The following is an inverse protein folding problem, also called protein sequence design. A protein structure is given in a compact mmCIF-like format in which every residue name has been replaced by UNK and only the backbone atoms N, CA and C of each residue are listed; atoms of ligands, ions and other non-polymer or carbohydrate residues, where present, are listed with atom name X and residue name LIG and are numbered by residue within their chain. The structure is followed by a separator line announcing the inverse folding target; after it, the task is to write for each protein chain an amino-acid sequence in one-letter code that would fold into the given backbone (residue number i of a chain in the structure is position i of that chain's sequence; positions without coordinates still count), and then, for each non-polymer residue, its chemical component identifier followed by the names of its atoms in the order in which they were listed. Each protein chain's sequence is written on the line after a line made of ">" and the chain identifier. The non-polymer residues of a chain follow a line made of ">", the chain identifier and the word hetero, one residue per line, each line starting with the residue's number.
data_IF_789985117830
#
_entry.id   IF_789985117830
#
_cell.length_a   1.000
_cell.length_b   1.000
_cell.length_c   1.000
_cell.angle_alpha   90.00
_cell.angle_beta   90.00
_cell.angle_gamma   90.00
#
_symmetry.space_group_name_H-M   'P 1'
#
loop_
_entity.id
_entity.type
_entity.pdbx_description
1 polymer ?
#
# COMPACT_ATOMS: atom_id res chain seq x y z
N UNK A 1 -1.24 24.96 91.15
CA UNK A 1 0.58 24.97 90.65
C UNK A 1 -0.30 23.96 89.38
N UNK A 2 -0.10 25.17 87.98
CA UNK A 2 -0.89 24.58 86.96
C UNK A 2 0.58 24.84 86.07
N UNK A 3 0.86 24.20 84.83
CA UNK A 3 1.55 23.75 83.63
C UNK A 3 1.38 24.90 82.86
N UNK A 4 2.11 25.64 82.23
CA UNK A 4 1.51 26.46 80.48
C UNK A 4 1.25 25.41 79.53
N UNK A 5 0.40 25.69 78.70
CA UNK A 5 0.61 24.60 77.65
C UNK A 5 1.93 25.17 76.11
N UNK A 6 2.50 24.03 76.06
CA UNK A 6 3.75 24.54 75.12
C UNK A 6 2.56 24.47 73.64
N UNK A 7 2.48 25.83 73.18
CA UNK A 7 1.92 26.28 71.78
C UNK A 7 3.33 25.84 70.78
N UNK A 8 2.58 24.92 70.16
CA UNK A 8 3.44 24.61 68.54
C UNK A 8 3.35 25.14 67.54
N UNK A 9 4.74 25.74 67.09
CA UNK A 9 4.22 27.23 66.24
C UNK A 9 3.75 26.61 64.95
N UNK A 10 2.61 27.37 64.40
CA UNK A 10 2.56 26.79 63.30
C UNK A 10 3.32 26.99 62.30
N UNK A 11 3.55 25.56 61.42
CA UNK A 11 4.71 25.13 60.04
C UNK A 11 3.61 25.74 58.84
N UNK A 12 4.62 26.85 58.52
CA UNK A 12 3.73 27.76 57.21
C UNK A 12 4.44 26.50 56.11
N UNK A 13 3.34 25.92 55.38
CA UNK A 13 3.18 24.94 54.07
C UNK A 13 3.57 26.26 52.62
N UNK A 14 4.87 26.06 51.98
CA UNK A 14 5.35 26.39 50.81
C UNK A 14 4.72 26.00 49.59
N UNK A 15 3.37 26.64 49.44
CA UNK A 15 2.22 26.26 48.31
C UNK A 15 2.78 26.06 47.21
N UNK A 16 4.00 27.32 46.95
CA UNK A 16 4.24 27.40 45.58
C UNK A 16 5.33 26.11 45.04
N UNK A 17 5.94 25.85 45.74
CA UNK A 17 6.94 24.66 45.59
C UNK A 17 6.19 23.63 45.05
N UNK A 18 4.79 23.30 45.47
CA UNK A 18 4.00 22.13 44.52
C UNK A 18 3.33 22.63 43.19
N UNK A 19 3.03 24.03 43.44
CA UNK A 19 2.72 24.36 42.19
C UNK A 19 3.65 24.50 41.17
N UNK A 20 4.95 25.26 41.16
CA UNK A 20 5.83 24.90 40.49
C UNK A 20 6.58 23.54 39.89
N UNK A 21 6.14 22.30 40.59
CA UNK A 21 6.39 20.86 40.68
C UNK A 21 5.13 20.48 39.54
N UNK A 22 4.45 21.26 40.09
CA UNK A 22 3.04 20.29 38.68
C UNK A 22 3.65 20.81 37.40
N UNK A 23 3.73 22.24 37.36
CA UNK A 23 3.94 23.07 36.24
C UNK A 23 5.32 22.34 35.44
N UNK A 24 6.18 22.02 35.91
CA UNK A 24 7.14 21.51 35.66
C UNK A 24 6.95 20.05 34.91
N UNK A 25 5.77 19.21 35.55
CA UNK A 25 5.67 18.08 35.03
C UNK A 25 4.88 17.61 34.09
N UNK A 26 3.64 19.11 34.14
CA UNK A 26 2.81 19.48 32.64
C UNK A 26 3.70 19.47 31.31
N UNK A 27 4.71 20.54 31.53
CA UNK A 27 5.51 20.96 30.39
C UNK A 27 6.47 20.09 29.89
N UNK A 28 6.83 19.13 31.00
CA UNK A 28 7.57 17.61 30.76
C UNK A 28 6.95 16.68 29.55
N UNK A 29 5.69 16.50 30.63
CA UNK A 29 4.73 15.61 30.07
C UNK A 29 4.46 15.74 28.38
N UNK A 30 4.09 17.44 27.88
CA UNK A 30 3.58 17.98 26.92
C UNK A 30 4.92 17.72 25.91
N UNK A 31 6.28 18.12 26.04
CA UNK A 31 7.32 18.37 25.46
C UNK A 31 7.60 16.68 25.11
N UNK A 32 7.07 15.25 25.71
CA UNK A 32 7.66 14.14 25.38
C UNK A 32 6.60 13.81 24.03
N UNK A 33 5.24 14.33 24.59
CA UNK A 33 4.06 14.32 23.74
C UNK A 33 4.54 14.65 22.32
N UNK A 34 4.51 15.76 22.37
CA UNK A 34 4.95 16.50 21.23
C UNK A 34 5.95 15.34 19.88
N UNK A 35 6.71 15.03 20.44
CA UNK A 35 7.64 14.03 19.65
C UNK A 35 7.44 12.76 19.53
N UNK A 36 6.63 12.11 20.31
CA UNK A 36 6.06 10.83 19.90
C UNK A 36 5.40 10.81 19.17
N UNK A 37 4.37 12.18 18.53
CA UNK A 37 3.92 11.93 17.36
C UNK A 37 4.48 11.79 15.99
N UNK A 38 5.96 12.51 16.24
CA UNK A 38 6.29 12.49 14.36
C UNK A 38 6.59 10.80 14.32
N UNK A 39 6.92 9.88 14.95
CA UNK A 39 7.05 8.25 14.95
C UNK A 39 6.12 7.53 14.03
N UNK A 40 5.01 8.04 14.82
CA UNK A 40 3.88 7.16 14.30
C UNK A 40 3.16 7.75 13.19
N UNK A 41 3.81 9.34 13.00
CA UNK A 41 3.65 9.75 11.20
C UNK A 41 4.33 8.85 10.19
N UNK A 42 5.46 8.40 10.91
CA UNK A 42 7.13 7.83 10.11
C UNK A 42 6.95 6.76 10.13
N UNK A 43 6.11 6.00 11.21
CA UNK A 43 6.22 4.58 10.95
C UNK A 43 4.79 4.08 9.74
N UNK A 44 4.14 5.02 9.58
CA UNK A 44 2.60 4.95 8.60
C UNK A 44 3.04 5.05 7.22
N UNK A 45 3.62 6.06 7.29
CA UNK A 45 4.40 6.52 5.91
C UNK A 45 5.61 5.07 5.30
N UNK A 46 5.85 4.40 6.31
CA UNK A 46 7.01 3.54 5.97
C UNK A 46 5.95 2.45 5.41
N UNK A 47 4.91 1.96 6.57
CA UNK A 47 3.83 0.47 5.92
C UNK A 47 3.42 0.84 4.91
N UNK A 48 3.18 2.39 4.51
CA UNK A 48 2.47 2.81 3.31
C UNK A 48 3.36 2.36 1.96
N UNK A 49 4.73 2.47 2.33
CA UNK A 49 5.82 2.53 1.14
C UNK A 49 5.52 0.96 0.83
N UNK A 50 5.64 0.36 1.96
CA UNK A 50 5.98 -1.43 1.68
C UNK A 50 4.94 -1.88 1.22
N UNK A 51 3.65 -1.37 1.47
CA UNK A 51 2.15 -1.63 0.28
C UNK A 51 2.62 -1.40 -0.59
N UNK A 52 3.09 -0.53 -1.14
CA UNK A 52 3.40 -0.08 -2.78
C UNK A 52 4.10 -0.90 -3.20
N UNK A 53 5.21 -1.18 -2.87
CA UNK A 53 6.71 -2.09 -2.96
C UNK A 53 5.93 -3.50 -3.11
N UNK A 54 5.60 -4.45 -1.82
CA UNK A 54 4.89 -5.81 -2.59
C UNK A 54 3.60 -5.81 -3.34
N UNK A 55 3.06 -4.63 -3.19
CA UNK A 55 1.93 -4.84 -4.19
C UNK A 55 2.53 -4.92 -5.38
N UNK A 56 3.02 -3.85 -5.66
CA UNK A 56 3.61 -3.71 -7.23
C UNK A 56 4.54 -4.89 -7.65
N UNK A 57 5.48 -5.46 -6.68
CA UNK A 57 6.02 -6.92 -7.37
C UNK A 57 5.30 -8.46 -7.32
N UNK A 58 4.29 -8.09 -6.49
CA UNK A 58 2.67 -9.20 -6.86
C UNK A 58 2.05 -8.74 -8.48
N UNK A 59 2.09 -7.68 -8.86
CA UNK A 59 1.64 -6.93 -10.14
C UNK A 59 2.24 -7.77 -10.93
N UNK A 60 3.89 -7.00 -10.89
CA UNK A 60 4.86 -7.45 -11.77
C UNK A 60 4.89 -9.11 -12.04
N UNK A 61 4.60 -9.79 -10.81
CA UNK A 61 4.85 -10.97 -11.02
C UNK A 61 3.46 -11.66 -11.99
N UNK A 62 2.01 -11.19 -11.27
CA UNK A 62 1.06 -11.50 -12.29
C UNK A 62 0.89 -11.07 -14.19
N UNK A 63 1.85 -10.28 -14.54
CA UNK A 63 2.19 -9.51 -15.89
C UNK A 63 2.57 -10.76 -16.18
N UNK A 64 3.99 -10.95 -15.71
CA UNK A 64 5.63 -12.09 -15.87
C UNK A 64 4.76 -12.84 -16.20
N UNK A 65 3.87 -13.79 -15.47
CA UNK A 65 3.01 -14.92 -15.64
C UNK A 65 2.25 -15.63 -17.00
N UNK A 66 1.46 -13.98 -17.20
CA UNK A 66 0.71 -14.15 -18.34
C UNK A 66 1.74 -14.05 -19.71
N UNK A 67 2.67 -13.66 -19.57
CA UNK A 67 3.15 -13.47 -20.96
C UNK A 67 4.04 -14.65 -21.13
N UNK A 68 4.67 -15.46 -20.01
CA UNK A 68 4.88 -16.49 -19.69
C UNK A 68 4.50 -17.65 -20.54
N UNK A 69 2.86 -17.53 -20.47
CA UNK A 69 1.63 -18.44 -20.94
C UNK A 69 2.38 -18.73 -22.74
N UNK A 70 2.56 -20.04 -22.86
CA UNK A 70 2.60 -20.46 -24.40
C UNK A 70 1.37 -20.38 -25.30
N UNK A 71 0.12 -20.22 -24.82
CA UNK A 71 -1.31 -20.00 -24.75
C UNK A 71 -1.74 -18.39 -25.37
N UNK A 72 -2.29 -18.13 -26.40
CA UNK A 72 -2.85 -16.32 -26.43
C UNK A 72 -4.15 -16.88 -26.54
N UNK A 73 -5.30 -16.50 -25.62
CA UNK A 73 -4.97 -15.37 -24.88
C UNK A 73 -4.41 -15.72 -23.62
N UNK A 74 -2.95 -15.08 -23.02
CA UNK A 74 -2.55 -15.20 -22.37
C UNK A 74 -3.42 -15.61 -20.85
N UNK A 75 -3.22 -16.85 -19.96
CA UNK A 75 -4.04 -17.12 -18.93
C UNK A 75 -3.58 -16.57 -17.79
N UNK A 76 -4.56 -15.93 -16.88
CA UNK A 76 -4.16 -15.10 -15.21
C UNK A 76 -4.14 -16.47 -14.68
N UNK A 77 -3.51 -16.23 -13.29
CA UNK A 77 -3.43 -17.18 -12.19
C UNK A 77 -4.22 -17.62 -11.65
N UNK A 78 -4.65 -18.63 -11.11
CA UNK A 78 -5.98 -19.10 -10.04
C UNK A 78 -6.03 -18.45 -8.90
N UNK A 79 -4.38 -19.04 -8.22
CA UNK A 79 -4.06 -18.79 -6.93
C UNK A 79 -2.58 -18.21 -6.83
N UNK A 80 -2.40 -17.89 -5.79
CA UNK A 80 -0.87 -17.47 -5.82
C UNK A 80 0.17 -18.11 -5.71
N UNK A 81 0.09 -19.65 -5.02
CA UNK A 81 1.11 -20.47 -5.53
C UNK A 81 1.50 -21.20 -6.83
N UNK A 82 0.77 -20.74 -8.01
CA UNK A 82 0.84 -20.68 -9.00
C UNK A 82 1.72 -19.33 -9.68
N UNK A 83 2.19 -18.33 -8.81
CA UNK A 83 2.88 -17.26 -9.00
C UNK A 83 4.08 -17.92 -8.51
N UNK A 84 4.59 -18.58 -7.67
CA UNK A 84 5.66 -19.22 -6.98
C UNK A 84 6.04 -19.94 -8.22
N UNK A 85 5.51 -21.27 -8.52
CA UNK A 85 5.82 -22.16 -9.59
C UNK A 85 4.95 -22.18 -10.34
N UNK A 86 5.61 -21.56 -11.22
CA UNK A 86 5.10 -21.89 -12.93
C UNK A 86 5.17 -23.68 -13.76
N UNK A 87 4.45 -24.15 -13.24
CA UNK A 87 4.47 -25.89 -14.28
C UNK A 87 4.19 -25.57 -15.71
N UNK A 88 3.75 -24.46 -16.13
CA UNK A 88 2.99 -24.94 -17.36
C UNK A 88 4.13 -24.80 -18.39
N UNK A 89 5.31 -24.57 -18.43
CA UNK A 89 6.24 -24.22 -19.49
C UNK A 89 7.40 -25.71 -19.09
N UNK A 90 8.10 -26.26 -19.92
CA UNK A 90 8.37 -27.16 -19.73
C UNK A 90 9.80 -27.17 -18.83
N UNK A 91 10.36 -26.46 -18.79
CA UNK A 91 11.23 -26.00 -17.52
C UNK A 91 10.26 -25.06 -16.38
N UNK A 92 10.41 -25.18 -15.11
CA UNK A 92 9.47 -24.68 -14.09
C UNK A 92 10.50 -23.13 -13.88
N UNK A 93 9.06 -22.56 -13.92
CA UNK A 93 9.39 -20.71 -13.43
C UNK A 93 8.86 -20.62 -12.40
N UNK A 94 9.65 -19.36 -11.73
CA UNK A 94 8.96 -19.15 -10.32
C UNK A 94 8.92 -17.06 -10.64
N UNK A 95 7.88 -16.72 -10.65
CA UNK A 95 7.68 -15.46 -11.27
C UNK A 95 7.72 -14.35 -9.85
N UNK A 96 6.93 -15.21 -8.79
CA UNK A 96 7.60 -14.80 -7.69
C UNK A 96 8.34 -14.99 -6.36
N UNK A 97 9.52 -14.08 -6.26
CA UNK A 97 10.56 -15.15 -5.13
C UNK A 97 10.12 -15.23 -3.90
N UNK A 98 9.18 -14.94 -3.07
CA UNK A 98 8.57 -15.15 -2.18
C UNK A 98 6.88 -14.72 -1.87
N UNK A 99 6.13 -15.23 -0.90
CA UNK A 99 4.75 -14.56 -0.44
C UNK A 99 5.47 -13.69 0.43
N UNK A 100 4.84 -12.40 0.33
CA UNK A 100 4.92 -11.21 0.69
C UNK A 100 3.56 -11.12 1.52
N UNK A 101 4.42 -10.31 3.16
CA UNK A 101 3.27 -10.52 4.20
C UNK A 101 2.23 -8.99 3.77
N UNK A 102 1.42 -8.91 3.99
CA UNK A 102 0.36 -7.39 4.43
C UNK A 102 1.59 -6.53 5.25
N UNK A 103 1.65 -5.39 4.96
CA UNK A 103 2.22 -4.63 5.74
C UNK A 103 1.45 -3.74 7.38
N UNK A 104 0.09 -4.07 6.85
CA UNK A 104 -0.72 -3.85 7.60
C UNK A 104 -1.48 -4.92 8.12
N UNK A 105 -1.62 -5.90 7.93
CA UNK A 105 -2.14 -7.25 8.93
C UNK A 105 -1.22 -8.56 9.35
N UNK A 106 0.44 -8.21 8.82
CA UNK A 106 1.46 -9.28 9.17
C UNK A 106 1.05 -10.02 8.91
N UNK A 107 0.10 -10.66 7.48
CA UNK A 107 -0.42 -11.89 7.10
C UNK A 107 0.26 -12.17 5.96
N UNK A 108 -0.09 -13.42 5.27
CA UNK A 108 0.25 -13.25 3.22
C UNK A 108 -1.42 -13.22 2.77
N UNK A 109 -2.15 -12.65 3.17
CA UNK A 109 -3.51 -12.41 3.39
C UNK A 109 -4.52 -11.55 2.72
N UNK A 110 -3.61 -10.94 1.34
CA UNK A 110 -3.90 -10.44 0.09
C UNK A 110 -5.03 -10.69 -0.37
N UNK A 111 -5.81 -9.73 -0.80
CA UNK A 111 -7.27 -10.74 -1.46
C UNK A 111 -6.91 -10.34 -2.91
N UNK A 112 -7.37 -11.32 -3.59
CA UNK A 112 -7.55 -12.10 -5.31
C UNK A 112 -8.69 -11.08 -5.59
N UNK A 113 -8.77 -10.19 -7.39
CA UNK A 113 -9.50 -9.47 -7.71
C UNK A 113 -9.19 -10.18 -8.81
N UNK A 114 -10.76 -10.65 -9.32
CA UNK A 114 -11.40 -11.39 -10.46
C UNK A 114 -10.77 -10.53 -12.00
N UNK A 115 -10.34 -11.26 -12.88
CA UNK A 115 -10.29 -10.13 -14.53
C UNK A 115 -11.72 -10.00 -14.85
N UNK A 116 -11.80 -8.36 -15.07
CA UNK A 116 -12.88 -8.30 -15.47
C UNK A 116 -13.85 -7.27 -14.60
N UNK A 117 -13.55 -7.00 -13.71
CA UNK A 117 -13.74 -6.23 -12.28
C UNK A 117 -12.95 -5.24 -12.08
N UNK A 118 -12.46 -4.83 -12.94
CA UNK A 118 -11.53 -3.58 -13.65
C UNK A 118 -12.38 -2.46 -12.91
N UNK A 119 -13.01 -2.30 -12.23
CA UNK A 119 -13.81 -0.81 -11.51
C UNK A 119 -14.00 -1.26 -9.90
N UNK A 120 -13.11 -1.50 -9.17
CA UNK A 120 -13.36 -1.01 -7.60
C UNK A 120 -14.79 -0.88 -7.71
N UNK A 121 -15.69 -1.39 -6.81
CA UNK A 121 -16.78 -1.13 -6.03
C UNK A 121 -16.84 0.09 -5.66
N UNK A 122 -17.01 1.20 -5.94
CA UNK A 122 -17.17 2.70 -5.63
C UNK A 122 -18.04 2.62 -4.49
N UNK A 123 -17.26 2.57 -3.05
CA UNK A 123 -17.97 2.62 -1.92
C UNK A 123 -19.06 1.80 -1.36
N UNK A 124 -18.81 1.41 0.06
CA UNK A 124 -19.46 1.31 1.10
C UNK A 124 -20.61 0.17 1.26
N UNK A 125 -20.27 -1.35 -0.06
CA UNK A 125 -20.92 -2.14 0.14
C UNK A 125 -19.64 -3.16 1.02
N UNK A 126 -19.99 -3.43 2.16
CA UNK A 126 -18.97 -4.52 2.99
C UNK A 126 -19.95 -6.23 1.83
N UNK A 127 -18.90 -7.08 1.53
CA UNK A 127 -19.60 -8.50 0.77
C UNK A 127 -20.27 -8.83 2.36
N UNK A 128 -21.87 -8.36 2.53
CA UNK A 128 -22.05 -9.51 3.11
C UNK A 128 -21.94 -10.97 3.43
N UNK A 129 -21.30 -11.66 4.47
CA UNK A 129 -21.37 -12.96 4.33
C UNK A 129 -22.53 -13.62 3.78
N UNK A 130 -22.27 -14.36 2.83
CA UNK A 130 -23.29 -14.73 1.63
C UNK A 130 -24.51 -15.28 2.30
N UNK A 131 -25.39 -14.55 2.75
CA UNK A 131 -26.33 -15.57 3.25
C UNK A 131 -27.22 -16.79 2.72
N UNK A 132 -27.25 -17.85 3.10
CA UNK A 132 -27.52 -19.48 2.61
C UNK A 132 -28.93 -19.00 2.15
N UNK A 133 -28.78 -18.76 0.81
CA UNK A 133 -30.23 -18.79 -0.13
C UNK A 133 -29.80 -18.29 -1.22
N UNK A 134 -29.79 -18.98 -2.10
CA UNK A 134 -29.53 -19.02 -3.72
C UNK A 134 -28.23 -19.80 -4.88
N UNK A 135 -27.89 -20.75 -4.59
CA UNK A 135 -27.20 -21.21 -5.28
C UNK A 135 -27.41 -20.68 -6.87
N UNK A 136 -26.39 -20.34 -7.76
CA UNK A 136 -26.52 -20.06 -8.86
C UNK A 136 -26.26 -21.35 -9.81
N UNK A 137 -26.99 -22.21 -10.24
CA UNK A 137 -27.47 -23.00 -11.20
C UNK A 137 -26.15 -22.58 -12.38
N UNK A 138 -25.04 -23.94 -12.58
CA UNK A 138 -24.54 -23.74 -13.45
C UNK A 138 -24.42 -23.73 -15.10
N UNK A 139 -23.92 -22.41 -15.38
CA UNK A 139 -23.12 -22.28 -16.67
C UNK A 139 -22.15 -20.62 -16.70
N UNK A 140 -20.59 -20.41 -16.92
CA UNK A 140 -20.70 -21.75 -17.48
C UNK A 140 -19.27 -21.63 -16.03
N UNK A 141 -18.06 -22.20 -16.95
CA UNK A 141 -16.57 -23.09 -16.29
C UNK A 141 -15.99 -22.02 -17.10
N UNK A 142 -15.49 -20.70 -16.06
CA UNK A 142 -14.65 -20.01 -16.78
C UNK A 142 -14.29 -19.90 -15.00
N UNK A 143 -12.55 -20.71 -14.91
CA UNK A 143 -12.03 -20.89 -13.75
C UNK A 143 -11.67 -19.81 -13.07
N UNK A 144 -12.44 -18.82 -12.26
CA UNK A 144 -12.15 -17.67 -11.51
C UNK A 144 -10.74 -17.38 -11.41
N UNK A 145 -10.07 -16.19 -12.43
CA UNK A 145 -9.19 -16.32 -13.20
C UNK A 145 -8.80 -14.64 -12.19
N UNK A 146 -7.66 -14.17 -11.50
CA UNK A 146 -7.41 -13.20 -10.77
C UNK A 146 -6.61 -12.19 -11.70
N UNK A 147 -6.76 -11.01 -11.70
CA UNK A 147 -5.97 -9.97 -12.46
C UNK A 147 -5.12 -8.95 -11.79
N UNK A 148 -6.05 -8.62 -10.41
CA UNK A 148 -5.43 -7.82 -9.55
C UNK A 148 -5.55 -8.66 -7.93
N UNK A 149 -4.74 -7.53 -7.13
CA UNK A 149 -4.91 -8.06 -5.82
C UNK A 149 -4.76 -6.75 -4.64
N UNK A 150 -5.46 -6.43 -3.87
CA UNK A 150 -5.55 -5.50 -2.51
C UNK A 150 -5.41 -5.87 -1.03
N UNK A 151 -4.91 -5.07 -0.14
CA UNK A 151 -4.69 -5.51 0.85
C UNK A 151 -6.47 -5.67 1.70
N UNK A 152 -6.14 -6.60 2.52
CA UNK A 152 -7.25 -6.80 3.30
C UNK A 152 -7.53 -5.69 4.56
N UNK A 153 -6.65 -4.69 4.48
CA UNK A 153 -6.87 -3.74 6.05
C UNK A 153 -7.54 -2.60 5.10
N UNK A 154 -8.47 -2.08 6.15
CA UNK A 154 -9.22 -0.80 6.19
C UNK A 154 -8.52 0.43 6.83
N UNK A 155 -7.26 0.24 7.06
CA UNK A 155 -6.33 1.46 7.86
C UNK A 155 -6.32 2.72 6.49
N UNK A 156 -6.42 3.84 7.27
CA UNK A 156 -6.90 5.33 6.37
C UNK A 156 -5.40 5.34 5.59
N UNK A 157 -5.29 5.60 4.41
CA UNK A 157 -4.11 6.19 4.05
C UNK A 157 -3.75 8.03 4.27
N UNK A 158 -2.36 8.02 4.24
CA UNK A 158 -2.39 9.43 4.50
C UNK A 158 -1.87 9.74 2.83
N UNK A 159 -1.94 9.09 1.65
CA UNK A 159 -1.65 9.42 0.66
C UNK A 159 -2.61 9.37 0.19
N UNK A 160 -3.71 10.56 -0.53
CA UNK A 160 -5.16 10.50 -0.69
C UNK A 160 -4.92 10.37 -2.38
N UNK A 161 -4.31 9.69 -3.18
CA UNK A 161 -4.30 10.22 -4.55
C UNK A 161 -3.46 8.99 -5.26
N UNK A 162 -4.04 7.95 -5.86
CA UNK A 162 -3.59 7.21 -7.00
C UNK A 162 -3.01 7.93 -8.49
N UNK A 163 -2.17 7.04 -9.04
CA UNK A 163 -2.05 8.03 -10.44
C UNK A 163 -2.67 7.89 -11.27
N UNK A 164 -3.85 7.33 -11.20
CA UNK A 164 -5.51 7.49 -12.14
C UNK A 164 -6.10 8.77 -11.51
N UNK A 165 -5.92 9.23 -9.85
CA UNK A 165 -6.54 10.70 -9.36
C UNK A 165 -7.74 9.84 -8.73
N UNK A 166 -8.06 8.71 -8.54
CA UNK A 166 -9.06 8.61 -8.06
C UNK A 166 -8.46 8.31 -6.25
N UNK A 167 -9.88 8.75 -5.23
CA UNK A 167 -8.91 8.86 -3.76
C UNK A 167 -8.85 7.70 -2.82
N UNK A 168 -7.62 7.11 -2.51
CA UNK A 168 -7.47 6.30 -1.57
C UNK A 168 -7.75 6.78 -0.55
N UNK A 169 -9.02 6.57 0.22
CA UNK A 169 -9.04 6.42 1.83
C UNK A 169 -8.78 5.41 2.46
N UNK A 170 -8.52 4.05 1.92
CA UNK A 170 -8.13 3.21 3.04
C UNK A 170 -7.08 1.83 1.54
N UNK A 171 -6.62 1.53 2.55
CA UNK A 171 -5.48 0.63 2.17
C UNK A 171 -5.88 -0.54 1.55
N UNK A 172 -6.91 -0.97 1.43
CA UNK A 172 -8.20 -1.65 0.79
C UNK A 172 -8.59 -0.94 -0.44
N UNK A 173 -9.00 -0.04 -0.75
CA UNK A 173 -8.35 0.69 -1.96
C UNK A 173 -7.35 0.72 -2.84
N UNK A 174 -6.68 0.54 -2.72
CA UNK A 174 -5.34 0.41 -3.64
C UNK A 174 -5.38 -1.44 -4.04
N UNK A 175 -5.92 -1.16 -5.46
CA UNK A 175 -5.75 -1.92 -6.56
C UNK A 175 -4.51 -2.49 -7.39
N UNK A 176 -3.93 -3.35 -7.06
CA UNK A 176 -2.39 -3.56 -7.45
C UNK A 176 -2.74 -4.15 -9.10
N UNK A 177 -3.00 -3.63 -10.15
CA UNK A 177 -3.33 -4.69 -11.07
C UNK A 177 -2.10 -5.18 -12.12
N UNK A 178 -2.23 -6.31 -13.09
CA UNK A 178 -1.16 -6.14 -13.79
C UNK A 178 -1.17 -5.33 -15.18
N UNK A 179 -2.33 -4.97 -15.51
CA UNK A 179 -2.53 -4.06 -16.36
C UNK A 179 -1.98 -2.64 -16.52
N UNK A 180 -2.57 -1.68 -14.89
CA UNK A 180 -2.22 -0.52 -14.11
C UNK A 180 -0.30 -0.74 -14.26
N UNK A 181 0.48 -1.64 -13.81
CA UNK A 181 1.92 -1.62 -14.27
C UNK A 181 2.34 -1.67 -15.54
N UNK A 182 1.73 -2.10 -16.20
CA UNK A 182 1.86 -2.17 -17.57
C UNK A 182 2.49 -0.52 -18.25
N UNK A 183 0.86 -0.48 -17.92
CA UNK A 183 0.91 1.63 -18.76
C UNK A 183 1.52 2.42 -17.75
N UNK A 184 1.56 2.20 -16.37
CA UNK A 184 2.42 2.98 -15.42
C UNK A 184 4.44 2.67 -15.92
N UNK A 185 4.42 1.80 -16.51
CA UNK A 185 5.86 1.68 -17.03
C UNK A 185 5.84 2.52 -18.18
N UNK A 186 5.06 2.43 -19.36
CA UNK A 186 5.10 3.21 -20.34
C UNK A 186 4.99 4.27 -20.10
N UNK A 187 3.94 5.54 -19.53
CA UNK A 187 4.33 6.28 -18.72
C UNK A 187 5.26 7.21 -18.37
N UNK A 188 6.10 5.85 -17.90
CA UNK A 188 7.70 6.25 -17.30
C UNK A 188 9.10 5.99 -18.53
N UNK A 189 8.54 5.67 -19.76
CA UNK A 189 9.16 5.26 -20.63
C UNK A 189 9.48 7.07 -21.11
N UNK A 190 10.85 7.56 -20.94
CA UNK A 190 11.07 9.19 -21.46
C UNK A 190 10.92 9.21 -22.95
N UNK A 191 9.98 9.92 -23.07
CA UNK A 191 9.24 10.48 -24.48
C UNK A 191 10.52 9.83 -25.29
N UNK A 192 10.91 9.37 -26.35
CA UNK A 192 12.19 9.29 -27.17
C UNK A 192 12.06 10.87 -27.90
N UNK A 193 13.93 10.96 -27.22
CA UNK A 193 14.14 12.42 -27.73
C UNK A 193 14.02 12.42 -29.46
N UNK A 194 13.29 13.65 -29.94
CA UNK A 194 12.60 13.70 -31.17
C UNK A 194 14.21 13.42 -31.61
N UNK A 195 13.73 12.78 -33.15
CA UNK A 195 15.03 12.86 -34.01
C UNK A 195 15.54 13.65 -34.12
N UNK A 196 17.22 13.52 -34.24
CA UNK A 196 17.76 14.55 -34.74
C UNK A 196 17.33 15.52 -35.61
N UNK A 197 17.06 16.63 -35.85
CA UNK A 197 16.74 17.35 -37.28
C UNK A 197 18.35 16.85 -37.77
N UNK A 198 17.53 16.26 -39.25
CA UNK A 198 18.60 16.06 -40.13
C UNK A 198 19.55 17.91 -40.81
N UNK A 199 20.26 17.55 -40.20
CA UNK A 199 21.69 18.94 -40.22
C UNK A 199 21.10 19.59 -41.67
N UNK A 200 20.90 21.02 -42.11
CA UNK A 200 21.17 20.92 -43.47
C UNK A 200 22.22 21.11 -43.82
N UNK A 201 21.82 20.29 -44.91
CA UNK A 201 23.22 19.83 -46.23
C UNK A 201 23.68 21.10 -46.53
N UNK A 202 24.59 21.27 -46.01
CA UNK A 202 25.67 22.75 -46.42
C UNK A 202 26.13 22.35 -47.73
N UNK A 203 25.29 22.89 -48.39
CA UNK A 203 25.72 22.69 -50.24
C UNK A 203 27.16 23.30 -50.73
N UNK A 204 27.71 21.96 -50.98
CA UNK A 204 29.38 22.08 -50.94
C UNK A 204 29.92 23.41 -51.59
N UNK A 205 30.55 24.16 -51.22
CA UNK A 205 31.23 25.55 -51.66
C UNK A 205 32.50 24.78 -52.16
N UNK A 206 32.09 24.29 -53.67
CA UNK A 206 32.82 23.93 -54.59
C UNK A 206 33.92 25.40 -54.98
N UNK A 207 34.68 25.62 -55.24
CA UNK A 207 36.19 26.31 -55.48
C UNK A 207 36.91 26.02 -56.04
N UNK A 208 36.72 26.17 -57.39
CA UNK A 208 38.03 25.79 -58.75
C UNK A 208 39.65 26.55 -58.06
#
# INVERSE_FOLDING_TARGET
>A
MAAPPSASPPVRQTGFTYLGLLFFVALSSAGLAALGSSWQMAAQRERERELEFRGNEIAKAIASYVKASPVQPGQYPQRFEDLLVDRRAAKPRHHLRRLYLDPFTGKPDWVLVEDGAGQAPAFGALPAAPSAQAWPSSSSLTAATFSAVRSRSDQTMQRQSQANGEPLRRASDWLFSARQFEEQQQQQTPTPAPPPLPLPIEPGTGRP
#
